data_IF_155278834896
#
_entry.id   IF_155278834896
#
_cell.length_a   1.000
_cell.length_b   1.000
_cell.length_c   1.000
_cell.angle_alpha   90.00
_cell.angle_beta   90.00
_cell.angle_gamma   90.00
#
_symmetry.space_group_name_H-M   'P 1'
#
loop_
_entity.id
_entity.type
_entity.pdbx_description
1 polymer ?
#
# COMPACT_ATOMS: atom_id res chain seq x y z
N UNK A 1 -18.54 16.48 -3.85
CA UNK A 1 -18.28 15.74 -2.29
C UNK A 1 -18.17 16.21 -1.25
N UNK A 2 -18.85 15.81 -0.17
CA UNK A 2 -19.07 16.10 1.27
C UNK A 2 -18.01 16.24 1.78
N UNK A 3 -16.76 15.31 1.29
CA UNK A 3 -15.60 15.18 1.62
C UNK A 3 -14.65 14.93 1.01
N UNK A 4 -13.58 15.94 0.92
CA UNK A 4 -12.35 16.08 0.27
C UNK A 4 -11.29 15.11 -0.01
N UNK A 5 -10.60 15.06 -1.21
CA UNK A 5 -9.23 14.25 -1.17
C UNK A 5 -8.43 13.99 -0.33
N UNK A 6 -7.79 15.33 0.42
CA UNK A 6 -7.36 15.63 1.14
C UNK A 6 -8.00 15.12 2.91
N UNK A 7 -9.33 14.87 3.19
CA UNK A 7 -9.75 14.52 4.42
C UNK A 7 -9.45 13.33 4.04
N UNK A 8 -9.89 12.46 3.12
CA UNK A 8 -9.51 11.18 2.84
C UNK A 8 -8.33 10.63 2.83
N UNK A 9 -7.32 11.36 2.38
CA UNK A 9 -6.09 10.84 2.61
C UNK A 9 -5.04 10.91 4.23
N UNK A 10 -5.77 11.89 4.80
CA UNK A 10 -5.82 12.45 6.04
C UNK A 10 -6.22 10.93 7.11
N UNK A 11 -7.54 10.64 6.53
CA UNK A 11 -8.15 9.58 7.37
C UNK A 11 -6.88 8.25 7.46
N UNK A 12 -6.24 8.26 5.94
CA UNK A 12 -5.77 6.46 6.18
C UNK A 12 -4.32 7.03 6.80
N UNK A 13 -3.75 8.07 6.69
CA UNK A 13 -2.20 8.83 7.51
C UNK A 13 -2.78 8.12 8.84
N UNK A 14 -4.42 8.53 9.59
CA UNK A 14 -4.60 8.50 11.11
C UNK A 14 -4.92 7.12 11.03
N UNK A 15 -5.20 6.22 10.39
CA UNK A 15 -5.39 4.40 10.58
C UNK A 15 -4.28 3.53 10.14
N UNK A 16 -3.36 4.21 9.56
CA UNK A 16 -1.47 3.85 9.21
C UNK A 16 -1.46 4.03 11.10
N UNK A 17 -1.12 4.58 11.63
CA UNK A 17 -0.70 4.86 12.87
C UNK A 17 -1.28 4.00 13.88
N UNK A 18 -2.44 3.61 13.21
CA UNK A 18 -2.84 2.80 14.81
C UNK A 18 -3.28 1.50 14.23
N UNK A 19 -2.99 0.81 13.08
CA UNK A 19 -3.02 -0.26 12.14
C UNK A 19 -2.19 -1.74 12.77
N UNK A 20 -2.66 -2.02 13.10
CA UNK A 20 -1.83 -3.59 14.46
C UNK A 20 -2.25 -4.51 13.73
N UNK A 21 -3.42 -4.78 12.12
CA UNK A 21 -3.28 -6.53 11.47
C UNK A 21 -3.45 -5.78 9.84
N UNK A 22 -3.58 -7.11 9.34
CA UNK A 22 -3.11 -6.93 7.67
C UNK A 22 -4.89 -6.26 7.69
N UNK A 23 -6.09 -6.51 7.94
CA UNK A 23 -7.31 -5.69 7.56
C UNK A 23 -7.47 -4.45 7.43
N UNK A 24 -6.40 -3.70 8.98
CA UNK A 24 -6.36 -2.53 8.84
C UNK A 24 -5.41 -2.01 7.88
N UNK A 25 -4.06 -2.67 7.47
CA UNK A 25 -3.26 -2.16 6.60
C UNK A 25 -4.23 -2.20 4.88
N UNK A 26 -4.71 -3.42 4.63
CA UNK A 26 -5.78 -3.64 3.19
C UNK A 26 -6.27 -1.75 2.72
N UNK A 27 -7.65 -1.79 4.58
CA UNK A 27 -7.93 -0.30 4.75
C UNK A 27 -7.12 0.84 4.22
N UNK A 28 -5.89 0.79 4.54
CA UNK A 28 -5.22 2.14 4.91
C UNK A 28 -4.57 2.26 3.41
N UNK A 29 -4.48 0.87 2.48
CA UNK A 29 -4.15 0.84 1.25
C UNK A 29 -5.57 1.79 0.32
N UNK A 30 -6.55 0.82 0.55
CA UNK A 30 -7.65 1.33 -0.31
C UNK A 30 -8.12 2.81 -0.27
N UNK A 31 -8.28 3.42 1.06
CA UNK A 31 -8.30 4.71 1.33
C UNK A 31 -7.33 5.35 0.83
N UNK A 32 -6.34 5.21 1.41
CA UNK A 32 -4.95 6.14 0.26
C UNK A 32 -5.51 5.89 -1.07
N UNK A 33 -5.63 4.70 -1.94
CA UNK A 33 -6.17 5.32 -3.38
C UNK A 33 -7.05 6.38 -3.79
N UNK A 34 -7.98 6.06 -3.32
CA UNK A 34 -9.31 6.53 -3.41
C UNK A 34 -9.43 8.36 -3.03
N UNK A 35 -8.81 8.52 -2.44
CA UNK A 35 -8.10 9.70 -1.32
C UNK A 35 -7.41 10.60 -2.36
N UNK A 36 -6.31 9.81 -3.93
CA UNK A 36 -6.22 10.99 -4.27
C UNK A 36 -7.24 10.64 -6.03
N UNK A 37 -7.31 9.45 -6.42
CA UNK A 37 -8.34 9.33 -7.42
C UNK A 37 -8.87 10.53 -7.94
N UNK A 38 -9.78 10.87 -7.26
CA UNK A 38 -10.94 11.78 -8.08
C UNK A 38 -9.64 13.51 -8.37
N UNK A 39 -8.90 13.75 -7.55
CA UNK A 39 -8.07 14.99 -8.17
C UNK A 39 -6.97 14.34 -9.15
N UNK A 40 -6.76 13.45 -9.27
CA UNK A 40 -5.54 13.11 -10.63
C UNK A 40 -6.58 13.06 -11.78
N UNK A 41 -7.55 12.19 -11.34
CA UNK A 41 -8.31 12.38 -12.72
C UNK A 41 -9.28 14.26 -12.82
N UNK A 42 -9.33 14.64 -12.14
CA UNK A 42 -9.67 16.23 -12.36
C UNK A 42 -8.41 16.80 -13.22
N UNK A 43 -6.93 16.63 -12.66
CA UNK A 43 -5.85 16.82 -13.30
C UNK A 43 -5.78 15.99 -15.09
N UNK A 44 -6.01 14.97 -14.87
CA UNK A 44 -6.26 14.20 -16.17
C UNK A 44 -7.45 14.83 -17.19
N UNK A 45 -8.46 15.22 -16.65
CA UNK A 45 -9.41 15.66 -17.14
C UNK A 45 -9.31 17.55 -18.01
N UNK A 46 -8.48 17.51 -17.23
CA UNK A 46 -7.93 19.36 -17.76
C UNK A 46 -6.41 19.50 -18.88
N UNK A 47 -6.08 18.39 -18.97
CA UNK A 47 -4.93 17.49 -19.66
C UNK A 47 -5.51 17.31 -20.89
N UNK A 48 -6.76 16.91 -20.98
CA UNK A 48 -7.78 16.25 -21.94
C UNK A 48 -8.24 17.19 -22.48
N UNK A 49 -8.83 18.22 -21.94
CA UNK A 49 -9.49 19.25 -22.07
C UNK A 49 -8.46 20.38 -23.15
N UNK A 50 -7.15 20.41 -22.62
CA UNK A 50 -6.08 21.30 -23.60
C UNK A 50 -5.97 20.29 -24.79
N UNK A 51 -6.56 19.18 -25.10
CA UNK A 51 -6.31 18.72 -26.20
C UNK A 51 -4.78 17.14 -25.99
N UNK A 52 -4.69 17.49 -24.59
CA UNK A 52 -3.76 16.16 -24.41
C UNK A 52 -4.05 15.13 -23.70
N UNK A 53 -5.11 14.05 -23.69
CA UNK A 53 -5.60 12.66 -23.19
C UNK A 53 -4.72 12.15 -22.40
N UNK A 54 -3.74 12.12 -23.09
CA UNK A 54 -2.39 10.63 -23.02
C UNK A 54 -2.73 9.47 -23.63
N UNK A 55 -1.91 9.05 -24.21
CA UNK A 55 -1.48 7.38 -24.90
C UNK A 55 -1.85 6.24 -23.63
N UNK A 56 -3.01 5.30 -24.05
CA UNK A 56 -2.95 3.85 -23.61
C UNK A 56 -2.36 3.10 -24.38
N UNK A 57 -1.48 2.24 -23.64
CA UNK A 57 -1.25 0.98 -24.06
C UNK A 57 -2.14 -0.01 -25.15
N UNK A 58 -1.29 0.00 -26.60
CA UNK A 58 -2.70 -1.15 -27.50
C UNK A 58 -2.73 -2.09 -27.03
N UNK A 59 -1.88 -2.74 -25.49
CA UNK A 59 -2.30 -4.50 -25.08
C UNK A 59 -2.83 -3.51 -23.78
N UNK A 60 -3.59 -2.48 -23.01
CA UNK A 60 -4.12 -1.77 -22.35
C UNK A 60 -5.22 -3.03 -22.49
N UNK A 61 -5.68 -4.17 -21.45
CA UNK A 61 -6.72 -4.54 -21.13
C UNK A 61 -7.66 -3.59 -20.12
N UNK A 62 -7.36 -2.29 -20.13
CA UNK A 62 -8.43 -2.00 -18.48
C UNK A 62 -9.38 -1.77 -18.61
N UNK A 63 -9.76 -1.14 -16.96
CA UNK A 63 -11.00 -0.63 -16.79
C UNK A 63 -10.76 0.97 -16.82
N UNK A 64 -11.89 1.95 -16.53
CA UNK A 64 -11.11 3.22 -15.80
C UNK A 64 -9.88 3.25 -15.24
N UNK A 65 -10.17 2.87 -14.50
CA UNK A 65 -8.94 3.36 -13.08
C UNK A 65 -7.35 3.14 -13.95
N UNK A 66 -7.19 1.59 -14.56
CA UNK A 66 -6.18 1.02 -15.26
C UNK A 66 -5.50 2.84 -16.33
N UNK A 67 -7.00 3.08 -16.85
CA UNK A 67 -6.49 4.03 -18.17
C UNK A 67 -6.05 5.31 -17.48
N UNK A 68 -6.56 5.65 -16.38
CA UNK A 68 -6.41 6.93 -15.93
C UNK A 68 -5.16 7.19 -15.82
N UNK A 69 -4.52 5.86 -14.96
CA UNK A 69 -2.84 5.76 -14.59
C UNK A 69 -2.09 5.70 -15.90
N UNK A 70 -2.55 4.90 -16.74
CA UNK A 70 -1.47 4.85 -17.81
C UNK A 70 -1.79 6.39 -18.97
N UNK A 71 -2.76 6.98 -19.13
CA UNK A 71 -2.63 8.28 -19.54
C UNK A 71 -1.75 9.26 -18.99
N UNK A 72 -2.14 9.25 -17.86
CA UNK A 72 -1.20 10.33 -16.80
C UNK A 72 0.10 9.53 -16.67
N UNK A 73 0.75 8.57 -16.86
CA UNK A 73 1.98 8.01 -16.75
C UNK A 73 2.49 8.24 -18.40
N UNK A 74 1.52 8.38 -19.38
CA UNK A 74 1.78 8.80 -20.82
C UNK A 74 1.04 9.85 -21.45
N UNK A 75 1.83 10.89 -21.35
CA UNK A 75 1.03 12.18 -21.60
C UNK A 75 1.82 12.41 -22.73
N UNK A 76 0.82 12.94 -23.81
CA UNK A 76 1.31 13.52 -25.15
C UNK A 76 1.35 15.08 -24.86
N UNK A 77 1.00 15.50 -24.28
CA UNK A 77 1.74 16.78 -24.26
C UNK A 77 2.98 17.10 -24.39
N UNK A 78 3.66 18.20 -25.41
CA UNK A 78 4.73 19.13 -25.45
C UNK A 78 5.86 18.82 -24.27
N UNK A 79 6.75 18.86 -24.86
CA UNK A 79 7.90 18.99 -23.68
C UNK A 79 8.26 19.84 -22.89
N UNK A 80 7.86 21.51 -23.34
CA UNK A 80 7.71 22.10 -22.92
C UNK A 80 6.56 23.05 -21.91
N UNK A 81 5.47 21.73 -22.15
CA UNK A 81 4.57 21.80 -21.14
C UNK A 81 4.18 21.39 -19.50
N UNK A 82 4.70 22.48 -18.47
CA UNK A 82 5.36 21.35 -17.29
C UNK A 82 4.15 20.55 -16.46
N UNK A 83 3.39 20.41 -16.78
CA UNK A 83 2.71 19.62 -17.02
C UNK A 83 2.90 18.00 -17.33
N UNK A 84 3.54 18.30 -18.10
CA UNK A 84 3.77 16.93 -19.02
C UNK A 84 4.44 16.16 -17.65
N UNK A 85 5.50 16.85 -16.81
CA UNK A 85 6.61 15.98 -16.21
C UNK A 85 5.88 15.77 -14.88
N UNK A 86 4.68 16.25 -14.29
CA UNK A 86 4.12 16.25 -13.14
C UNK A 86 2.82 15.20 -12.96
N UNK A 87 2.44 15.18 -14.85
CA UNK A 87 1.44 13.90 -15.49
C UNK A 87 2.02 12.43 -15.17
N UNK A 88 3.74 12.28 -15.63
CA UNK A 88 4.15 11.17 -15.58
C UNK A 88 4.71 10.67 -14.24
N UNK A 89 4.85 11.88 -13.30
CA UNK A 89 5.14 11.63 -11.65
C UNK A 89 3.79 11.27 -10.93
N UNK A 90 2.65 11.36 -10.95
CA UNK A 90 1.31 11.03 -10.74
C UNK A 90 0.97 10.15 -11.14
N UNK A 91 1.62 9.67 -12.78
CA UNK A 91 1.16 8.18 -13.20
C UNK A 91 1.54 7.16 -12.53
N UNK A 92 2.83 7.05 -12.05
CA UNK A 92 3.83 6.01 -11.81
C UNK A 92 3.08 6.15 -10.07
N UNK A 93 2.94 6.61 -9.62
CA UNK A 93 2.79 6.95 -8.33
C UNK A 93 1.42 6.17 -8.18
N UNK A 94 -0.13 6.50 -9.08
CA UNK A 94 -1.18 5.96 -8.99
C UNK A 94 -0.88 4.38 -9.70
N UNK A 95 -0.12 3.99 -10.25
CA UNK A 95 0.12 2.42 -10.69
C UNK A 95 0.55 1.96 -9.69
N UNK A 96 1.15 2.58 -8.44
CA UNK A 96 1.75 1.59 -7.21
C UNK A 96 0.81 1.89 -6.16
N UNK A 97 0.13 2.90 -6.20
CA UNK A 97 -1.28 3.09 -5.17
C UNK A 97 -2.45 2.02 -6.02
N UNK A 98 -2.90 1.62 -7.03
CA UNK A 98 -3.42 0.94 -7.76
C UNK A 98 -3.42 -1.18 -7.39
N UNK A 99 -2.17 -0.71 -7.42
CA UNK A 99 -2.11 -2.28 -7.12
C UNK A 99 -1.71 -2.45 -6.19
N UNK A 100 -1.26 -1.81 -5.44
CA UNK A 100 -1.61 -1.90 -3.47
C UNK A 100 -3.13 -2.24 -3.38
N UNK A 101 -4.18 -1.29 -3.88
CA UNK A 101 -5.64 -1.63 -3.76
C UNK A 101 -6.15 -2.34 -4.40
N UNK A 102 -6.07 -2.97 -5.67
CA UNK A 102 -6.80 -4.51 -6.01
C UNK A 102 -5.84 -5.35 -5.39
N UNK A 103 -4.41 -5.48 -4.60
CA UNK A 103 -4.25 -6.19 -3.82
C UNK A 103 -5.25 -6.56 -2.78
N UNK A 104 -5.24 -5.24 -2.19
CA UNK A 104 -5.91 -5.19 -1.26
C UNK A 104 -7.51 -5.78 -0.97
N UNK A 105 -8.01 -5.59 -1.99
CA UNK A 105 -9.53 -5.71 -2.21
C UNK A 105 -9.82 -7.27 -2.95
N UNK A 106 -9.17 -7.46 -3.78
CA UNK A 106 -9.83 -9.02 -4.60
C UNK A 106 -8.68 -9.80 -4.44
N UNK A 107 -7.34 -9.99 -3.92
CA UNK A 107 -6.21 -10.61 -3.31
C UNK A 107 -6.38 -11.20 -1.78
N UNK A 108 -7.37 -12.04 -0.95
CA UNK A 108 -7.50 -12.30 -0.16
C UNK A 108 -6.31 -12.69 0.70
N UNK A 109 -5.82 -13.74 -0.65
CA UNK A 109 -4.62 -14.60 -0.44
C UNK A 109 -3.05 -14.45 -0.57
N UNK A 110 -3.04 -13.15 -0.81
CA UNK A 110 -1.98 -12.33 -1.16
C UNK A 110 -1.69 -11.29 -0.04
N UNK A 111 -0.43 -11.75 0.99
CA UNK A 111 -0.81 -10.64 2.08
C UNK A 111 -0.18 -8.91 1.66
N UNK A 112 -0.98 -8.15 2.52
CA UNK A 112 -0.56 -6.65 2.45
C UNK A 112 0.35 -6.60 4.02
N UNK A 113 1.18 -5.93 3.91
CA UNK A 113 2.30 -5.63 5.15
C UNK A 113 2.14 -3.96 5.70
N UNK A 114 2.21 -3.57 6.69
CA UNK A 114 2.76 -2.52 7.24
C UNK A 114 3.60 -1.46 6.22
N UNK A 115 4.14 -1.99 5.79
CA UNK A 115 5.25 -1.25 5.12
C UNK A 115 4.21 -0.93 3.31
N UNK A 116 3.78 -2.14 2.97
CA UNK A 116 2.35 -1.65 1.48
C UNK A 116 1.70 -0.86 2.10
N UNK A 117 0.94 -0.44 3.34
CA UNK A 117 0.50 0.26 4.11
C UNK A 117 0.68 1.45 3.86
N UNK A 118 2.33 2.00 4.63
CA UNK A 118 2.75 3.37 4.69
C UNK A 118 3.34 3.75 3.22
N UNK A 119 3.46 2.81 2.66
CA UNK A 119 3.88 3.02 0.81
C UNK A 119 2.81 3.94 0.29
N UNK A 120 1.70 3.08 0.46
CA UNK A 120 0.58 3.88 -0.18
C UNK A 120 -0.04 5.10 0.43
N UNK A 121 0.17 5.37 1.67
CA UNK A 121 -0.26 6.92 2.39
C UNK A 121 1.07 7.65 1.36
N UNK A 122 2.13 7.30 1.84
CA UNK A 122 3.43 8.67 1.49
C UNK A 122 3.38 8.67 0.09
N UNK A 123 2.71 7.89 -1.00
CA UNK A 123 2.13 7.91 -2.50
C UNK A 123 1.15 8.71 -2.78
N UNK A 124 0.05 8.77 -2.24
CA UNK A 124 -0.90 9.62 -1.87
C UNK A 124 -0.82 10.97 -1.41
N UNK A 125 0.11 11.21 -0.31
CA UNK A 125 0.60 12.34 0.18
C UNK A 125 1.38 13.34 -1.11
N UNK A 126 2.31 12.12 -1.64
CA UNK A 126 3.17 13.23 -3.31
C UNK A 126 2.09 13.43 -4.17
N UNK A 127 1.25 12.47 -4.39
CA UNK A 127 0.32 12.87 -5.73
C UNK A 127 -0.24 14.29 -5.25
N UNK A 128 -0.78 14.76 -3.90
CA UNK A 128 -1.48 15.90 -3.42
C UNK A 128 -0.68 17.17 -3.07
N UNK A 129 0.68 16.59 -2.83
CA UNK A 129 1.97 17.82 -3.48
C UNK A 129 2.42 18.41 -4.63
N UNK A 130 1.98 16.97 -5.54
CA UNK A 130 2.89 17.46 -6.88
C UNK A 130 1.26 18.01 -7.81
N UNK A 131 0.11 18.10 -7.08
CA UNK A 131 -1.32 18.48 -7.69
C UNK A 131 -1.38 20.20 -7.22
N UNK A 132 -0.69 20.54 -6.13
CA UNK A 132 -0.23 21.87 -5.72
C UNK A 132 0.91 22.36 -6.33
N UNK A 133 1.55 21.89 -7.26
CA UNK A 133 2.60 22.41 -7.99
C UNK A 133 3.74 22.58 -7.04
N UNK A 134 4.27 21.41 -5.64
CA UNK A 134 4.98 21.39 -5.10
C UNK A 134 5.80 20.13 -5.13
N UNK A 135 7.41 20.54 -4.47
CA UNK A 135 7.68 19.25 -5.00
C UNK A 135 7.66 18.12 -3.77
N UNK A 136 8.31 16.84 -4.41
CA UNK A 136 7.66 15.45 -3.40
C UNK A 136 8.80 15.12 -2.54
N UNK A 137 8.22 15.40 -1.21
CA UNK A 137 9.10 16.06 0.04
C UNK A 137 9.93 14.12 0.39
N UNK A 138 9.00 13.10 0.36
CA UNK A 138 9.84 11.90 0.77
C UNK A 138 9.73 10.65 -0.13
N UNK A 139 10.75 9.87 -0.81
CA UNK A 139 10.63 8.17 -1.13
C UNK A 139 10.10 7.43 -0.53
N UNK A 140 9.29 6.85 -1.59
CA UNK A 140 8.54 5.64 -1.15
C UNK A 140 9.83 4.67 -0.80
N UNK A 141 9.21 4.07 0.53
CA UNK A 141 10.86 3.03 1.30
C UNK A 141 10.75 1.52 0.17
N UNK A 142 12.37 1.48 0.11
CA UNK A 142 12.38 0.33 -0.53
C UNK A 142 12.18 -0.73 0.24
N UNK A 143 11.18 -1.65 -0.54
CA UNK A 143 11.14 -3.07 0.31
C UNK A 143 12.47 -3.40 0.49
N UNK A 144 12.82 -3.67 1.75
CA UNK A 144 14.03 -4.69 2.49
C UNK A 144 13.73 -5.39 2.63
N UNK A 145 13.78 -6.41 1.37
CA UNK A 145 13.42 -8.08 1.05
C UNK A 145 13.85 -8.70 2.33
N UNK A 146 13.73 -8.33 3.31
CA UNK A 146 13.74 -9.54 4.45
C UNK A 146 12.38 -10.66 4.22
N UNK A 147 12.39 -11.67 3.44
CA UNK A 147 12.00 -12.54 3.70
C UNK A 147 12.18 -12.95 4.95
N UNK A 148 10.71 -12.59 5.67
CA UNK A 148 11.13 -13.50 7.19
C UNK A 148 10.74 -14.61 7.17
N UNK A 149 12.03 -15.83 7.26
CA UNK A 149 11.54 -17.08 7.28
C UNK A 149 10.84 -17.17 8.27
N UNK A 150 10.21 -18.21 7.93
CA UNK A 150 9.14 -18.88 8.64
C UNK A 150 9.42 -19.40 10.02
N UNK A 151 8.75 -19.29 11.19
CA UNK A 151 9.71 -19.68 12.44
C UNK A 151 9.74 -21.31 12.30
N UNK A 152 11.52 -21.41 12.48
CA UNK A 152 11.89 -22.70 12.30
C UNK A 152 11.16 -23.48 13.10
N UNK A 153 10.79 -25.01 12.21
CA UNK A 153 9.69 -25.66 13.15
C UNK A 153 10.14 -26.49 14.36
N UNK A 154 9.76 -26.36 15.43
CA UNK A 154 10.02 -26.76 16.32
C UNK A 154 10.83 -28.30 16.35
N UNK A 155 12.26 -28.81 15.83
CA UNK A 155 12.50 -29.74 15.96
C UNK A 155 11.54 -30.86 17.14
N UNK A 156 11.59 -31.98 16.70
CA UNK A 156 11.25 -32.79 18.26
C UNK A 156 12.49 -32.83 18.83
N UNK A 157 12.15 -32.82 19.82
CA UNK A 157 13.06 -32.81 20.92
C UNK A 157 13.03 -34.58 20.76
N UNK A 158 14.44 -34.76 21.30
CA UNK A 158 14.66 -36.01 21.98
C UNK A 158 13.99 -36.65 23.34
N UNK A 159 13.77 -37.82 23.36
CA UNK A 159 12.74 -37.85 24.56
C UNK A 159 14.15 -37.88 25.66
N UNK A 160 13.54 -37.38 26.71
CA UNK A 160 14.70 -37.11 27.98
C UNK A 160 14.63 -38.48 28.37
N UNK A 161 15.93 -38.76 28.63
CA UNK A 161 15.98 -40.18 29.80
C UNK A 161 14.93 -39.58 31.27
N UNK A 162 14.15 -40.67 31.75
CA UNK A 162 13.41 -41.06 32.67
C UNK A 162 14.36 -40.81 34.28
N UNK A 163 14.30 -39.57 34.96
CA UNK A 163 14.48 -39.93 36.38
C UNK A 163 13.60 -40.80 36.82
N UNK A 164 14.70 -41.22 38.04
CA UNK A 164 14.44 -42.24 38.81
C UNK A 164 13.46 -41.72 39.95
N UNK A 165 12.23 -42.57 39.97
CA UNK A 165 11.49 -42.12 40.88
C UNK A 165 11.85 -42.59 42.59
N UNK A 166 11.91 -41.24 43.46
CA UNK A 166 12.22 -41.21 44.59
C UNK A 166 11.18 -41.93 45.36
N UNK A 167 11.42 -43.07 46.32
CA UNK A 167 10.38 -43.94 47.01
C UNK A 167 10.81 -43.11 48.44
N UNK A 168 9.32 -42.67 48.44
CA UNK A 168 9.38 -42.21 50.12
C UNK A 168 8.60 -42.94 50.94
N UNK A 169 9.51 -43.73 51.99
CA UNK A 169 9.31 -44.82 52.64
C UNK A 169 7.96 -44.34 53.91
N UNK A 170 6.93 -44.55 53.78
CA UNK A 170 6.04 -44.67 55.12
C UNK A 170 6.56 -44.57 56.10
N UNK A 171 6.28 -43.77 57.74
CA UNK A 171 6.57 -44.49 58.87
C UNK A 171 4.90 -43.61 59.32
N UNK A 172 4.30 -44.15 59.93
CA UNK A 172 2.85 -44.54 60.72
C UNK A 172 3.43 -44.08 61.93
N UNK A 173 3.11 -43.36 62.77
CA UNK A 173 2.68 -43.57 64.54
C UNK A 173 1.66 -42.35 64.96
N UNK A 174 1.07 -43.73 65.43
CA UNK A 174 -0.40 -42.87 66.05
C UNK A 174 0.12 -42.71 67.32
N UNK A 175 -0.36 -41.64 68.36
CA UNK A 175 -0.77 -41.97 69.52
C UNK A 175 -1.32 -40.23 70.11
#
# INVERSE_FOLDING_TARGET
MSVTCQQLVQAAENFNKVASCEADWRGVCNRSYYGVYHDAKAFWESLSAAGFPGTLSPTSKGGRHTDLCERLANPDAPKTDPRRKQSRQIGAIMQNLLADRIKSDYYPNEDVDAVAAANSVTGAKNVLLLLSGQQIGAPLQKFSGALSTPPANPQPQAPQPAQPASRSSFFKVVK
#
